data_IF_448425415799
#
_entry.id   IF_448425415799
#
_cell.length_a   1.000
_cell.length_b   1.000
_cell.length_c   1.000
_cell.angle_alpha   90.00
_cell.angle_beta   90.00
_cell.angle_gamma   90.00
#
_symmetry.space_group_name_H-M   'P 1'
#
loop_
_entity.id
_entity.type
_entity.pdbx_description
1 polymer ?
#
# COMPACT_ATOMS: atom_id res chain seq x y z
N UNK A 1 -0.62 13.83 -11.08
CA UNK A 1 -2.20 12.45 -10.56
C UNK A 1 -3.07 13.10 -10.43
N UNK A 2 -4.39 12.33 -10.93
CA UNK A 2 -6.22 12.66 -11.09
C UNK A 2 -5.52 12.01 -9.24
N UNK A 3 -6.40 13.28 -8.17
CA UNK A 3 -6.83 12.65 -7.03
C UNK A 3 -8.30 11.87 -7.19
N UNK A 4 -8.28 10.48 -6.50
CA UNK A 4 -9.75 10.11 -6.80
C UNK A 4 -10.22 10.14 -6.02
N UNK A 5 -11.91 10.66 -6.01
CA UNK A 5 -12.86 11.09 -5.51
C UNK A 5 -13.13 10.12 -4.00
N UNK A 6 -13.13 11.20 -2.93
CA UNK A 6 -13.48 10.76 -1.33
C UNK A 6 -14.61 9.75 -1.37
N UNK A 7 -15.27 9.33 -2.13
CA UNK A 7 -16.18 8.37 -1.86
C UNK A 7 -16.08 7.07 -3.08
N UNK A 8 -14.68 6.90 -3.14
CA UNK A 8 -15.22 5.09 -3.50
C UNK A 8 -15.37 4.11 -2.60
N UNK A 9 -16.86 3.77 -3.03
CA UNK A 9 -17.35 3.11 -2.13
C UNK A 9 -15.88 1.65 -1.77
N UNK A 10 -15.98 1.61 -0.23
CA UNK A 10 -15.05 0.79 -0.32
C UNK A 10 -14.65 -0.70 -0.93
N UNK A 11 -15.33 -1.21 -1.45
CA UNK A 11 -14.93 -2.34 -2.53
C UNK A 11 -14.15 -1.45 -3.77
N UNK A 12 -14.10 -0.94 -4.04
CA UNK A 12 -13.60 0.06 -5.00
C UNK A 12 -11.86 0.11 -4.87
N UNK A 13 -11.70 0.68 -3.58
CA UNK A 13 -10.98 1.10 -2.72
C UNK A 13 -10.04 -0.52 -2.62
N UNK A 14 -10.93 -1.48 -1.92
CA UNK A 14 -10.54 -2.65 -1.86
C UNK A 14 -9.66 -3.24 -3.04
N UNK A 15 -10.37 -3.32 -4.34
CA UNK A 15 -10.03 -3.58 -5.20
C UNK A 15 -9.45 -3.43 -5.88
N UNK A 16 -8.68 -1.64 -5.75
CA UNK A 16 -7.35 -1.29 -6.25
C UNK A 16 -6.45 -1.49 -5.24
N UNK A 17 -6.72 -1.76 -4.12
CA UNK A 17 -5.64 -2.33 -3.21
C UNK A 17 -5.01 -3.57 -3.82
N UNK A 18 -5.93 -4.94 -3.79
CA UNK A 18 -5.66 -5.84 -3.91
C UNK A 18 -4.84 -5.80 -4.93
N UNK A 19 -5.38 -5.12 -6.52
CA UNK A 19 -4.61 -5.26 -8.12
C UNK A 19 -3.29 -4.44 -7.99
N UNK A 20 -2.83 -3.34 -6.93
CA UNK A 20 -1.62 -3.43 -6.98
C UNK A 20 -0.64 -4.18 -6.24
N UNK A 21 -1.40 -4.51 -5.06
CA UNK A 21 -0.44 -6.22 -4.09
C UNK A 21 -0.13 -6.97 -5.34
N UNK A 22 -0.97 -7.86 -6.44
CA UNK A 22 -0.74 -8.56 -6.71
C UNK A 22 0.22 -8.23 -8.27
N UNK A 23 0.62 -6.67 -8.45
CA UNK A 23 1.37 -6.70 -9.39
C UNK A 23 2.61 -7.27 -9.17
N UNK A 24 3.10 -7.85 -10.08
CA UNK A 24 5.22 -7.98 -9.62
C UNK A 24 5.32 -7.01 -9.54
N UNK A 25 6.36 -6.74 -8.57
CA UNK A 25 7.51 -5.75 -8.38
C UNK A 25 6.90 -4.70 -7.99
N UNK A 26 5.58 -4.51 -7.55
CA UNK A 26 4.70 -3.23 -6.53
C UNK A 26 5.50 -2.74 -5.01
N UNK A 27 6.62 -4.26 -4.82
CA UNK A 27 7.52 -3.85 -3.36
C UNK A 27 8.35 -2.97 -3.56
N UNK A 28 9.08 -2.98 -5.39
CA UNK A 28 10.02 -2.32 -5.42
C UNK A 28 9.77 -0.67 -6.10
N UNK A 29 8.87 -0.74 -6.25
CA UNK A 29 8.59 0.63 -6.62
C UNK A 29 8.36 1.39 -5.37
N UNK A 30 8.77 2.53 -5.61
CA UNK A 30 8.14 3.73 -4.14
C UNK A 30 7.02 4.01 -4.47
N UNK A 31 6.74 4.67 -5.12
CA UNK A 31 5.23 5.18 -5.85
C UNK A 31 3.62 4.00 -5.05
N UNK A 32 3.84 2.93 -5.55
CA UNK A 32 3.04 1.71 -5.75
C UNK A 32 3.15 1.39 -4.18
N UNK A 33 4.08 0.93 -3.37
CA UNK A 33 4.22 1.07 -1.85
C UNK A 33 3.02 2.46 -1.26
N UNK A 34 3.51 3.71 -1.38
CA UNK A 34 3.07 4.61 -1.30
C UNK A 34 1.69 4.41 -1.24
N UNK A 35 1.21 4.48 -2.54
CA UNK A 35 -0.25 4.22 -2.61
C UNK A 35 -1.03 3.43 -2.22
N UNK A 36 -0.37 1.51 -1.54
CA UNK A 36 -0.87 0.47 -0.89
C UNK A 36 -0.99 1.10 0.04
N UNK A 37 -0.20 1.51 0.79
CA UNK A 37 -0.04 2.38 2.07
C UNK A 37 -1.42 3.41 2.45
N UNK A 38 -1.51 4.43 1.25
CA UNK A 38 -2.04 5.63 1.36
C UNK A 38 -3.92 4.99 1.47
N UNK A 39 -4.00 3.70 0.46
CA UNK A 39 -5.04 2.95 0.81
C UNK A 39 -5.45 2.06 1.68
N UNK A 40 -5.19 1.25 2.38
CA UNK A 40 -4.98 0.19 3.61
C UNK A 40 -5.29 1.53 4.34
N UNK A 41 -4.62 2.63 4.78
CA UNK A 41 -4.99 3.68 5.89
C UNK A 41 -6.50 4.33 5.38
N UNK A 42 -6.91 3.98 4.19
CA UNK A 42 -8.14 4.68 3.93
C UNK A 42 -9.44 3.83 4.24
N UNK A 43 -8.87 2.65 4.27
CA UNK A 43 -9.51 1.56 4.40
C UNK A 43 -10.02 1.02 6.20
N UNK A 44 -9.13 1.06 6.67
CA UNK A 44 -8.86 1.32 7.99
C UNK A 44 -9.84 2.31 8.83
N UNK A 45 -9.55 3.18 7.90
CA UNK A 45 -10.46 4.70 8.44
C UNK A 45 -12.52 4.26 8.39
N UNK A 46 -12.70 3.59 7.53
CA UNK A 46 -14.10 3.75 6.64
C UNK A 46 -14.75 2.76 7.55
N UNK A 47 -16.05 3.39 8.01
CA UNK A 47 -16.94 2.85 8.71
C UNK A 47 -17.59 1.28 8.61
N UNK A 48 -17.85 1.15 7.62
CA UNK A 48 -18.45 0.06 6.77
C UNK A 48 -17.45 -1.64 6.89
N UNK A 49 -16.46 -1.24 7.37
CA UNK A 49 -15.58 -2.64 7.41
C UNK A 49 -15.49 -2.99 8.95
N UNK A 50 -15.58 -3.90 9.70
CA UNK A 50 -15.52 -4.86 11.09
C UNK A 50 -14.18 -3.98 11.72
N UNK A 51 -13.76 -3.93 12.82
CA UNK A 51 -13.27 -3.78 13.43
C UNK A 51 -11.61 -4.51 13.38
N UNK A 52 -12.50 -5.91 13.12
CA UNK A 52 -11.15 -6.61 12.40
C UNK A 52 -10.18 -6.77 11.30
N UNK A 53 -11.02 -6.24 10.62
CA UNK A 53 -10.82 -5.74 9.04
C UNK A 53 -9.95 -4.37 9.28
N UNK A 54 -10.20 -3.52 9.86
CA UNK A 54 -9.83 -2.13 10.01
C UNK A 54 -8.29 -2.44 10.57
N UNK A 55 -8.27 -3.47 11.64
CA UNK A 55 -6.90 -3.66 12.18
C UNK A 55 -5.80 -5.14 11.05
N UNK A 56 -6.69 -5.41 10.12
CA UNK A 56 -5.99 -6.12 9.44
C UNK A 56 -5.48 -5.34 8.61
N UNK A 57 -5.84 -4.01 7.71
CA UNK A 57 -5.66 -3.47 7.59
C UNK A 57 -4.48 -2.34 7.73
N UNK A 58 -4.56 -1.87 8.73
CA UNK A 58 -3.91 -0.74 9.39
C UNK A 58 -2.41 -1.83 9.91
N UNK A 59 -2.19 -3.24 10.08
CA UNK A 59 -1.04 -4.31 10.18
C UNK A 59 -0.41 -4.09 8.62
N UNK A 60 -1.10 -4.52 7.66
CA UNK A 60 -0.41 -4.71 6.15
C UNK A 60 -0.12 -2.92 5.62
N UNK A 61 -0.57 -2.03 6.06
CA UNK A 61 0.26 -0.48 6.18
C UNK A 61 1.32 -0.49 6.60
N UNK A 62 1.28 -0.90 7.82
CA UNK A 62 2.76 -0.98 8.78
C UNK A 62 4.32 -1.81 7.59
N UNK A 63 3.47 -3.10 7.45
CA UNK A 63 4.33 -4.02 6.68
C UNK A 63 4.80 -3.21 5.27
N UNK A 64 3.90 -2.86 4.58
CA UNK A 64 4.52 -2.01 3.35
C UNK A 64 5.30 -1.00 3.64
N UNK A 65 5.05 -0.12 4.98
CA UNK A 65 6.11 0.89 5.17
C UNK A 65 7.20 0.90 5.29
N UNK A 66 7.48 -0.32 5.81
CA UNK A 66 8.96 -1.21 6.22
C UNK A 66 10.01 -1.57 4.84
N UNK A 67 8.93 -1.73 3.55
CA UNK A 67 9.42 -2.21 2.46
C UNK A 67 9.94 -0.80 1.98
N UNK A 68 8.87 0.25 2.17
CA UNK A 68 9.61 1.94 1.85
C UNK A 68 11.22 2.01 2.84
N UNK A 69 11.51 1.88 4.07
CA UNK A 69 12.29 2.13 4.70
C UNK A 69 13.83 1.04 4.26
N UNK A 70 13.42 0.01 3.89
CA UNK A 70 14.31 -1.22 3.92
C UNK A 70 15.14 -1.00 1.82
N UNK A 71 14.35 -0.46 1.12
CA UNK A 71 14.40 0.46 -0.38
C UNK A 71 15.58 1.47 0.11
N UNK A 72 15.10 2.44 0.88
CA UNK A 72 15.56 3.69 1.13
C UNK A 72 17.35 3.50 1.95
N UNK A 73 17.72 1.95 2.68
CA UNK A 73 18.92 2.13 2.96
C UNK A 73 19.49 1.00 1.70
N UNK A 74 19.22 0.90 0.27
CA UNK A 74 19.70 -0.21 -0.57
C UNK A 74 20.40 0.72 -1.62
N UNK A 75 21.45 1.04 -1.43
CA UNK A 75 22.39 1.09 -2.38
C UNK A 75 23.23 -0.28 -2.35
N UNK A 76 22.60 -0.59 -3.43
CA UNK A 76 23.87 -2.32 -3.59
C UNK A 76 24.81 -1.51 -4.17
N UNK A 77 25.96 -2.59 -3.21
CA UNK A 77 27.42 -2.51 -3.89
C UNK A 77 27.27 -2.35 -5.21
N UNK A 78 27.80 -1.83 -6.48
CA UNK A 78 28.04 -1.82 -7.90
C UNK A 78 28.65 -3.31 -8.01
N UNK A 79 28.07 -3.91 -8.73
CA UNK A 79 28.54 -4.65 -9.40
C UNK A 79 29.70 -4.07 -10.49
N UNK A 80 30.86 -4.31 -9.90
CA UNK A 80 31.94 -4.58 -10.30
C UNK A 80 31.96 -5.64 -11.72
N UNK A 81 32.49 -5.14 -13.29
CA UNK A 81 32.34 -6.34 -13.80
C UNK A 81 33.93 -6.38 -13.84
#
# INVERSE_FOLDING_TARGET
MRELPDFLEPQALLAGTLCLMSCPHSGEAPVFVRRIVANLEKLAGHPALSAEMRTVCRRLAAQWEERLAGTAGGHGPASVH
#
